data_IF_060621650578
#
_entry.id   IF_060621650578
#
_cell.length_a   1.000
_cell.length_b   1.000
_cell.length_c   1.000
_cell.angle_alpha   90.00
_cell.angle_beta   90.00
_cell.angle_gamma   90.00
#
_symmetry.space_group_name_H-M   'P 1'
#
loop_
_entity.id
_entity.type
_entity.pdbx_description
1 polymer ?
#
# COMPACT_ATOMS: atom_id res chain seq x y z
N UNK A 1 -23.82 -30.30 11.48
CA UNK A 1 -22.33 -30.05 11.72
C UNK A 1 -22.40 -28.81 11.03
N UNK A 2 -22.40 -27.47 11.61
CA UNK A 2 -22.22 -26.35 10.74
C UNK A 2 -20.74 -26.19 11.09
N UNK A 3 -20.08 -26.56 9.65
CA UNK A 3 -18.80 -25.57 9.68
C UNK A 3 -18.78 -24.26 9.70
N UNK A 4 -18.51 -23.36 10.33
CA UNK A 4 -18.38 -22.23 10.57
C UNK A 4 -16.66 -21.70 10.19
N UNK A 5 -16.57 -21.90 8.98
CA UNK A 5 -15.37 -20.90 8.47
C UNK A 5 -15.70 -19.39 8.78
N UNK A 6 -15.51 -19.42 10.23
CA UNK A 6 -14.86 -18.01 10.54
C UNK A 6 -14.03 -17.13 9.41
N UNK A 7 -14.96 -15.96 9.12
CA UNK A 7 -13.76 -14.68 8.78
C UNK A 7 -12.61 -14.58 9.27
N UNK A 8 -11.73 -15.60 8.81
CA UNK A 8 -10.11 -15.07 9.83
C UNK A 8 -10.02 -13.15 9.46
N UNK A 9 -10.10 -12.65 10.09
CA UNK A 9 -10.07 -11.40 9.98
C UNK A 9 -8.77 -10.92 9.50
N UNK A 10 -8.44 -10.53 7.94
CA UNK A 10 -7.13 -9.97 7.28
C UNK A 10 -6.13 -9.28 8.30
N UNK A 11 -5.19 -9.87 8.20
CA UNK A 11 -3.86 -9.04 9.23
C UNK A 11 -2.94 -8.14 8.59
N UNK A 12 -2.36 -7.17 8.86
CA UNK A 12 -0.62 -6.86 7.93
C UNK A 12 0.01 -7.69 8.60
N UNK A 13 0.86 -8.48 7.11
CA UNK A 13 1.87 -9.15 7.78
C UNK A 13 3.21 -8.41 8.30
N UNK A 14 3.29 -7.26 8.83
CA UNK A 14 4.31 -6.58 9.84
C UNK A 14 3.59 -5.01 10.38
N UNK A 15 3.74 -4.89 11.34
CA UNK A 15 3.61 -3.62 12.57
C UNK A 15 3.89 -3.01 11.67
N UNK A 16 3.57 -1.75 12.30
CA UNK A 16 3.80 -0.65 11.31
C UNK A 16 5.81 -0.28 12.13
N UNK A 17 5.46 -0.12 12.94
CA UNK A 17 7.23 -0.39 13.26
C UNK A 17 8.63 -0.79 13.51
N UNK A 18 7.87 -2.15 12.30
CA UNK A 18 9.01 -3.27 12.17
C UNK A 18 9.89 -3.06 10.75
N UNK A 19 9.91 -1.52 9.95
CA UNK A 19 10.60 -1.29 8.65
C UNK A 19 11.80 -1.54 8.92
N UNK A 20 12.84 -1.89 9.71
CA UNK A 20 14.08 -2.52 10.16
C UNK A 20 14.30 -3.85 9.68
N UNK A 21 12.91 -4.59 9.46
CA UNK A 21 13.18 -6.09 9.10
C UNK A 21 13.86 -6.18 7.35
N UNK A 22 13.36 -5.38 6.77
CA UNK A 22 14.02 -5.20 4.93
C UNK A 22 14.39 -4.04 5.43
N UNK A 23 15.94 -4.16 5.59
CA UNK A 23 17.01 -3.02 5.20
C UNK A 23 17.14 -2.65 4.24
N UNK A 24 17.18 -3.20 2.83
CA UNK A 24 17.23 -2.75 1.56
C UNK A 24 15.92 -1.59 1.19
N UNK A 25 14.80 -2.20 1.24
CA UNK A 25 13.50 -1.54 1.62
C UNK A 25 13.87 -0.43 2.34
N UNK A 26 14.07 -0.22 3.55
CA UNK A 26 14.16 0.32 4.63
C UNK A 26 14.58 1.60 4.10
N UNK A 27 16.49 1.35 3.79
CA UNK A 27 17.32 2.34 3.11
C UNK A 27 16.53 2.77 1.70
N UNK A 28 15.97 2.23 0.95
CA UNK A 28 15.45 2.76 -0.48
C UNK A 28 14.69 3.54 0.27
N UNK A 29 13.22 3.55 1.04
CA UNK A 29 12.52 4.26 1.08
C UNK A 29 13.13 5.68 2.35
N UNK A 30 14.01 5.83 2.66
CA UNK A 30 14.59 6.61 3.33
C UNK A 30 15.50 7.49 2.63
N UNK A 31 16.17 7.01 1.44
CA UNK A 31 16.89 8.23 0.71
C UNK A 31 15.80 8.71 -0.99
N UNK A 32 14.75 7.71 -1.27
CA UNK A 32 14.10 7.93 -2.28
C UNK A 32 12.73 6.71 -1.97
N UNK A 33 11.72 7.52 -0.91
CA UNK A 33 10.55 7.34 -0.74
C UNK A 33 9.44 7.35 -1.84
N UNK A 34 10.04 8.21 -2.71
CA UNK A 34 8.78 8.67 -4.33
C UNK A 34 9.06 7.25 -4.97
N UNK A 35 9.93 6.54 -4.89
CA UNK A 35 10.16 5.34 -5.46
C UNK A 35 9.67 4.22 -5.03
N UNK A 36 9.81 4.14 -3.44
CA UNK A 36 9.21 2.86 -2.67
C UNK A 36 7.12 2.99 -2.74
N UNK A 37 6.58 4.42 -2.97
CA UNK A 37 6.12 5.01 -3.22
C UNK A 37 5.17 4.55 -4.10
N UNK A 38 6.30 4.31 -5.44
CA UNK A 38 5.36 4.56 -6.44
C UNK A 38 5.71 3.36 -7.24
N UNK A 39 6.38 2.46 -6.68
CA UNK A 39 6.29 0.22 -6.84
C UNK A 39 4.87 0.33 -6.12
N UNK A 40 4.34 0.97 -4.67
CA UNK A 40 3.63 0.62 -4.39
C UNK A 40 2.39 0.65 -5.11
N UNK A 41 2.32 2.13 -5.41
CA UNK A 41 0.84 2.35 -6.47
C UNK A 41 1.06 2.16 -7.21
N UNK A 42 1.86 1.58 -8.02
CA UNK A 42 1.52 0.92 -9.28
C UNK A 42 0.80 -0.33 -9.22
N UNK A 43 1.76 -1.31 -8.25
CA UNK A 43 0.58 -2.23 -7.80
C UNK A 43 -1.02 -2.18 -7.65
N UNK A 44 -1.06 -1.32 -6.47
CA UNK A 44 -2.34 -1.31 -5.70
C UNK A 44 -3.13 -0.45 -6.70
N UNK A 45 -2.94 0.29 -8.03
CA UNK A 45 -3.90 0.72 -8.74
C UNK A 45 -3.78 -0.31 -10.51
N UNK A 46 -3.31 -1.41 -10.00
CA UNK A 46 -2.85 -2.50 -11.07
C UNK A 46 -2.70 -2.07 -12.49
N UNK A 47 -1.60 -1.10 -12.68
CA UNK A 47 -0.97 -0.42 -13.54
C UNK A 47 -2.06 0.53 -13.77
N UNK A 48 -2.72 1.06 -13.70
CA UNK A 48 -3.43 2.07 -14.57
C UNK A 48 -2.41 3.26 -14.25
N UNK A 49 -1.60 3.63 -13.50
CA UNK A 49 -0.28 4.68 -14.15
C UNK A 49 1.14 4.13 -13.77
N UNK A 50 2.35 4.56 -14.30
CA UNK A 50 3.35 3.58 -14.36
C UNK A 50 3.70 4.19 -12.77
N UNK A 51 4.80 3.35 -12.25
CA UNK A 51 5.56 3.29 -11.41
C UNK A 51 6.58 4.67 -11.02
N UNK A 52 6.69 5.37 -12.29
CA UNK A 52 6.91 6.25 -12.71
C UNK A 52 6.20 7.69 -12.43
N UNK A 53 4.81 7.51 -12.99
CA UNK A 53 4.26 8.45 -12.52
C UNK A 53 3.75 8.85 -11.54
N UNK A 54 3.31 7.96 -10.72
CA UNK A 54 3.43 7.96 -9.17
C UNK A 54 4.89 8.90 -8.53
N UNK A 55 5.93 8.15 -8.83
CA UNK A 55 7.41 8.69 -8.00
C UNK A 55 7.55 10.59 -8.49
N UNK A 56 6.97 10.64 -9.76
CA UNK A 56 6.74 12.28 -9.90
C UNK A 56 5.91 12.62 -8.99
N UNK A 57 4.68 12.55 -9.23
CA UNK A 57 3.56 12.97 -8.31
C UNK A 57 4.06 13.10 -6.83
N UNK A 58 4.06 12.04 -6.59
CA UNK A 58 4.28 11.84 -4.64
C UNK A 58 6.11 12.56 -4.71
N UNK A 59 7.09 12.98 -5.67
CA UNK A 59 8.07 13.96 -5.47
C UNK A 59 7.62 15.48 -5.36
N UNK A 60 6.50 15.41 -6.73
CA UNK A 60 6.50 17.19 -6.68
C UNK A 60 5.61 18.06 -5.44
N UNK A 61 4.41 16.54 -5.28
CA UNK A 61 3.79 16.59 -3.48
C UNK A 61 4.38 16.97 -2.34
N UNK A 62 5.89 15.91 -2.41
CA UNK A 62 7.05 16.04 -1.17
C UNK A 62 7.89 17.65 -1.12
N UNK A 63 7.58 18.36 -2.11
CA UNK A 63 8.54 19.78 -1.97
C UNK A 63 7.39 20.90 -1.45
N UNK A 64 5.76 20.48 -1.60
CA UNK A 64 5.18 21.27 -0.82
C UNK A 64 4.38 20.56 0.44
N UNK A 65 4.93 19.54 1.21
CA UNK A 65 4.72 19.39 2.02
C UNK A 65 3.31 17.99 1.89
N UNK A 66 2.58 18.39 0.92
CA UNK A 66 1.65 17.64 0.65
C UNK A 66 1.44 15.58 0.66
N UNK A 67 2.49 15.46 0.08
CA UNK A 67 3.18 13.64 0.16
C UNK A 67 1.96 13.21 1.10
N UNK A 68 1.83 13.09 1.81
CA UNK A 68 1.29 12.11 3.41
C UNK A 68 -0.20 11.65 2.96
N UNK A 69 -1.27 13.22 1.76
CA UNK A 69 -2.45 13.27 1.87
C UNK A 69 -2.44 11.81 0.60
N UNK A 70 -1.32 11.88 -0.53
CA UNK A 70 -1.13 11.19 -1.37
C UNK A 70 -1.23 9.87 -1.15
N UNK A 71 -0.57 9.55 -0.60
CA UNK A 71 0.31 8.20 0.47
C UNK A 71 -1.01 7.60 1.22
N UNK A 72 -1.48 8.78 2.01
CA UNK A 72 -2.81 7.76 2.65
C UNK A 72 -3.81 7.38 1.73
N UNK A 73 -4.06 7.92 0.85
CA UNK A 73 -5.20 7.39 -0.26
C UNK A 73 -4.62 6.12 -0.73
N UNK A 74 -3.65 6.25 -0.96
CA UNK A 74 -2.97 4.21 -1.44
C UNK A 74 -3.01 2.98 -0.65
N UNK A 75 -2.59 3.70 0.42
CA UNK A 75 -2.71 3.33 1.76
C UNK A 75 -3.99 2.68 2.35
N UNK A 76 -5.45 3.53 1.92
CA UNK A 76 -6.16 3.02 2.42
C UNK A 76 -6.91 2.13 1.53
N UNK A 77 -6.46 2.21 -0.20
CA UNK A 77 -6.75 1.19 -1.24
C UNK A 77 -6.00 0.07 -1.08
N UNK A 78 -5.09 -0.21 -0.99
CA UNK A 78 -4.57 -1.30 -0.19
C UNK A 78 -4.73 -2.08 0.40
N UNK A 79 -5.66 -1.31 1.67
CA UNK A 79 -5.94 -1.92 2.97
C UNK A 79 -7.50 -2.57 1.94
N UNK A 80 -8.05 -1.56 1.53
CA UNK A 80 -9.46 -2.15 0.80
C UNK A 80 -9.55 -3.22 0.13
N UNK A 81 -8.56 -3.32 -0.78
CA UNK A 81 -8.35 -4.71 -1.66
C UNK A 81 -7.95 -5.51 -1.09
N UNK A 82 -7.05 -5.62 0.03
CA UNK A 82 -6.90 -6.93 0.99
C UNK A 82 -7.78 -6.97 2.18
N UNK A 83 -8.79 -6.25 2.68
CA UNK A 83 -9.74 -6.58 3.63
C UNK A 83 -9.03 -5.74 4.73
N UNK A 84 -7.78 -5.55 5.03
CA UNK A 84 -7.16 -5.13 5.98
C UNK A 84 -7.63 -4.10 7.24
N UNK A 85 -7.37 -4.15 8.54
CA UNK A 85 -7.98 -3.69 9.66
C UNK A 85 -7.73 -2.19 9.34
N UNK A 86 -7.85 -0.91 10.03
CA UNK A 86 -8.06 0.02 10.75
C UNK A 86 -6.57 0.13 11.74
N UNK A 87 -5.40 0.60 11.71
CA UNK A 87 -4.58 1.27 12.61
C UNK A 87 -5.02 1.70 13.48
N UNK A 88 -4.67 1.86 14.85
CA UNK A 88 -5.23 2.72 15.90
C UNK A 88 -4.75 4.12 15.58
N UNK A 89 -4.28 4.88 14.79
CA UNK A 89 -4.19 6.35 13.91
C UNK A 89 -4.99 6.11 13.02
N UNK A 90 -5.82 6.74 12.03
CA UNK A 90 -6.31 6.78 10.82
C UNK A 90 -5.10 6.89 9.75
N UNK A 91 -5.31 6.17 8.46
CA UNK A 91 -4.51 5.76 7.85
C UNK A 91 -3.35 7.41 7.32
N UNK A 92 -4.03 8.75 7.62
CA UNK A 92 -3.20 9.76 7.18
C UNK A 92 -2.32 10.31 8.15
N UNK A 93 -2.86 10.00 9.47
CA UNK A 93 -1.95 10.09 10.62
C UNK A 93 -1.13 9.08 10.52
N UNK A 94 -0.81 8.10 10.34
CA UNK A 94 -0.06 7.04 10.33
C UNK A 94 1.09 7.97 9.14
N UNK A 95 0.91 8.29 7.87
CA UNK A 95 1.52 8.90 6.78
C UNK A 95 2.08 9.98 7.45
N UNK A 96 1.34 10.72 8.02
CA UNK A 96 1.70 12.03 8.77
C UNK A 96 2.87 12.29 9.99
N UNK A 97 2.89 11.44 10.52
CA UNK A 97 3.82 10.80 11.91
C UNK A 97 4.94 10.10 11.56
N UNK A 98 4.55 8.91 10.50
CA UNK A 98 5.80 7.70 10.57
C UNK A 98 5.43 7.38 9.13
N UNK A 99 5.51 7.96 8.04
CA UNK A 99 5.01 7.91 6.70
C UNK A 99 6.60 6.57 6.04
N UNK A 100 7.60 6.60 6.58
CA UNK A 100 9.10 5.76 6.51
C UNK A 100 8.53 4.79 6.62
N UNK A 101 7.68 4.27 7.91
CA UNK A 101 7.56 3.07 8.43
C UNK A 101 5.86 2.47 7.88
N UNK A 102 5.05 3.51 7.28
CA UNK A 102 3.85 2.93 6.93
C UNK A 102 4.60 2.78 5.16
N UNK A 103 5.13 3.13 4.13
CA UNK A 103 5.90 2.71 3.06
C UNK A 103 6.22 1.67 3.12
N UNK A 104 7.24 0.94 4.86
CA UNK A 104 8.20 -0.24 4.33
C UNK A 104 6.63 -0.96 4.83
N UNK A 105 5.84 -0.71 5.36
CA UNK A 105 4.68 -1.82 6.06
C UNK A 105 4.26 -2.50 4.60
N UNK A 106 3.83 -0.87 3.73
CA UNK A 106 2.95 -1.25 2.59
C UNK A 106 3.68 -2.56 1.47
N UNK A 107 4.79 -1.94 1.31
CA UNK A 107 5.61 -2.75 0.47
C UNK A 107 6.07 -4.13 0.88
N UNK A 108 5.83 -4.46 2.54
CA UNK A 108 6.21 -5.79 3.02
C UNK A 108 5.19 -6.89 2.97
N UNK A 109 3.47 -5.80 2.98
CA UNK A 109 2.24 -6.09 2.82
C UNK A 109 2.48 -7.14 1.14
N UNK A 110 2.77 -6.10 0.42
CA UNK A 110 2.59 -6.37 -1.25
C UNK A 110 3.41 -7.70 -1.31
N UNK A 111 4.78 -7.54 -0.73
CA UNK A 111 5.48 -8.65 -1.09
C UNK A 111 4.83 -10.29 -0.18
N UNK A 112 4.52 -10.30 0.77
CA UNK A 112 3.74 -11.22 1.26
C UNK A 112 2.78 -12.10 0.94
N UNK A 113 1.97 -11.28 -0.19
CA UNK A 113 0.70 -10.86 -1.24
C UNK A 113 1.27 -12.00 -2.67
N UNK A 114 2.31 -11.79 -2.74
CA UNK A 114 3.45 -12.50 -3.25
C UNK A 114 3.41 -11.67 -4.94
N UNK A 115 3.39 -10.36 -4.34
CA UNK A 115 3.69 -9.64 -5.66
C UNK A 115 5.31 -9.25 -5.34
N UNK A 116 6.11 -8.35 -6.51
CA UNK A 116 7.10 -8.10 -6.48
C UNK A 116 7.29 -6.98 -6.74
N UNK A 117 7.19 -5.80 -5.85
CA UNK A 117 7.71 -3.90 -6.22
C UNK A 117 8.39 -4.00 -6.84
N UNK A 118 9.33 -4.32 -7.39
CA UNK A 118 10.70 -4.47 -8.10
C UNK A 118 10.31 -4.26 -9.64
N UNK A 119 9.49 -4.92 -9.48
CA UNK A 119 8.38 -5.46 -11.05
C UNK A 119 8.05 -4.64 -11.59
N UNK A 120 7.00 -4.37 -10.72
CA UNK A 120 5.69 -3.52 -10.67
C UNK A 120 4.27 -4.21 -11.25
N UNK A 121 3.37 -4.09 -11.59
CA UNK A 121 2.29 -4.84 -11.85
C UNK A 121 2.37 -5.85 -13.24
N UNK A 122 2.13 -6.95 -13.22
CA UNK A 122 2.43 -7.69 -14.16
C UNK A 122 1.17 -8.57 -14.93
N UNK A 123 -0.32 -7.71 -13.95
CA UNK A 123 -1.34 -7.95 -14.51
C UNK A 123 -2.19 -7.41 -15.77
N UNK A 124 -2.84 -7.29 -16.29
CA UNK A 124 -3.81 -6.82 -17.55
C UNK A 124 -4.00 -5.90 -16.23
N UNK A 125 -4.01 -4.82 -17.25
CA UNK A 125 -4.84 -3.00 -16.58
C UNK A 125 -6.08 -3.26 -16.22
N UNK A 126 -6.59 -3.48 -15.17
CA UNK A 126 -7.80 -3.15 -15.45
C UNK A 126 -8.41 -2.02 -15.20
N UNK A 127 -9.33 -1.68 -17.27
CA UNK A 127 -10.07 -0.74 -16.51
C UNK A 127 -11.03 -0.50 -16.05
N UNK A 128 -11.39 0.22 -14.62
CA UNK A 128 -12.44 0.77 -13.80
C UNK A 128 -12.85 -0.66 -12.70
N UNK A 129 -13.46 -0.01 -11.65
CA UNK A 129 -12.84 -0.70 -10.19
C UNK A 129 -14.23 -1.67 -10.35
N UNK A 130 -13.66 -3.56 -9.79
CA UNK A 130 -14.64 -4.45 -9.68
C UNK A 130 -15.17 -3.74 -8.35
N UNK A 131 -16.78 -2.91 -8.25
CA UNK A 131 -17.04 -3.50 -7.40
C UNK A 131 -17.23 -4.84 -7.19
N UNK A 132 -16.81 -5.38 -5.97
CA UNK A 132 -17.64 -6.69 -5.29
C UNK A 132 -18.99 -6.36 -5.06
N UNK A 133 -19.33 -7.63 -5.99
CA UNK A 133 -20.57 -7.94 -5.94
C UNK A 133 -21.52 -7.74 -4.21
N UNK A 134 -22.06 -6.81 -3.90
CA UNK A 134 -22.65 -6.88 -2.52
C UNK A 134 -23.50 -8.22 -3.08
N UNK A 135 -23.09 -9.18 -1.91
CA UNK A 135 -24.42 -10.51 -2.14
C UNK A 135 -25.58 -10.32 -1.15
N UNK A 136 -26.57 -9.71 -1.83
CA UNK A 136 -27.88 -9.52 -1.66
C UNK A 136 -28.60 -10.59 -1.20
N UNK A 137 -28.73 -10.54 0.14
CA UNK A 137 -29.92 -11.39 0.70
C UNK A 137 -30.53 -10.66 2.12
#
# INVERSE_FOLDING_TARGET
MDVDYGHRPQRWSRGLFSCGEDICTCCITCFLPCITFGRIAEIVDEGQNSCLSHSLVYGLLFTINFQWVYSCTYRKRLRQKFGLPEEPCGDCCVHFFCGHCALCQEHAELKSRGFDPSKGWIGPTTTAPQVSPSMTK
#
